data_IF_539975559478
#
_entry.id   IF_539975559478
#
_cell.length_a   1.000
_cell.length_b   1.000
_cell.length_c   1.000
_cell.angle_alpha   90.00
_cell.angle_beta   90.00
_cell.angle_gamma   90.00
#
_symmetry.space_group_name_H-M   'P 1'
#
loop_
_entity.id
_entity.type
_entity.pdbx_description
1 polymer ?
#
# COMPACT_ATOMS: atom_id res chain seq x y z
N UNK A 1 4.60 1.21 -1.82
CA UNK A 1 3.15 0.67 -1.24
C UNK A 1 3.49 1.46 0.05
N UNK A 2 2.45 1.81 1.01
CA UNK A 2 2.53 1.52 2.50
C UNK A 2 3.24 1.04 3.36
N UNK A 3 3.65 1.06 4.29
CA UNK A 3 4.35 0.20 4.83
C UNK A 3 3.23 -0.05 6.23
N UNK A 4 3.27 -1.39 6.54
CA UNK A 4 2.16 -1.21 7.44
C UNK A 4 2.35 -2.22 8.85
N UNK A 5 2.13 -1.86 9.76
CA UNK A 5 1.98 -2.27 11.11
C UNK A 5 0.57 -2.96 11.90
N UNK A 6 0.38 -3.85 11.54
CA UNK A 6 -1.08 -4.50 12.47
C UNK A 6 -0.48 -4.72 13.99
N UNK A 7 0.73 -5.03 14.68
CA UNK A 7 0.73 -4.79 16.01
C UNK A 7 0.46 -6.46 16.15
N UNK A 8 0.68 -6.92 17.76
CA UNK A 8 0.40 -8.17 17.98
C UNK A 8 -1.10 -8.73 17.82
N UNK A 9 -1.26 -9.68 17.55
CA UNK A 9 -2.81 -10.09 17.54
C UNK A 9 -3.15 -10.37 18.79
N UNK A 10 -4.55 -9.20 18.61
CA UNK A 10 -5.56 -9.02 20.30
C UNK A 10 -5.95 -10.37 20.98
N UNK A 11 -5.94 -12.01 20.45
CA UNK A 11 -6.28 -12.60 20.36
C UNK A 11 -5.68 -13.56 19.76
N UNK A 12 -6.36 -15.43 20.31
CA UNK A 12 -6.04 -16.17 19.39
C UNK A 12 -7.78 -16.64 18.79
N UNK A 13 -7.72 -17.16 17.41
CA UNK A 13 -8.68 -17.43 16.64
C UNK A 13 -8.79 -18.83 16.32
N UNK A 14 -10.19 -19.06 16.17
CA UNK A 14 -10.53 -20.60 15.84
C UNK A 14 -10.28 -20.44 13.77
N UNK A 15 -11.12 -19.61 13.60
CA UNK A 15 -11.26 -19.47 12.26
C UNK A 15 -10.54 -18.06 11.90
N UNK A 16 -9.38 -17.94 10.90
CA UNK A 16 -8.79 -16.90 10.20
C UNK A 16 -9.80 -15.79 9.91
N UNK A 17 -10.84 -16.03 9.04
CA UNK A 17 -12.08 -15.14 8.97
C UNK A 17 -12.48 -14.41 9.98
N UNK A 18 -12.36 -14.43 11.50
CA UNK A 18 -13.00 -13.67 12.77
C UNK A 18 -11.94 -12.72 12.75
N UNK A 19 -10.72 -12.42 12.40
CA UNK A 19 -9.76 -11.86 12.59
C UNK A 19 -10.00 -10.52 11.62
N UNK A 20 -10.80 -10.50 10.52
CA UNK A 20 -11.05 -9.07 9.65
C UNK A 20 -11.28 -8.20 10.57
N UNK A 21 -12.37 -7.73 11.15
CA UNK A 21 -12.63 -6.49 12.38
C UNK A 21 -11.39 -6.20 12.70
N UNK A 22 -10.39 -6.94 13.33
CA UNK A 22 -9.75 -6.69 14.36
C UNK A 22 -8.36 -6.15 13.08
N UNK A 23 -8.13 -6.64 12.13
CA UNK A 23 -7.34 -6.38 10.81
C UNK A 23 -7.61 -5.04 10.64
N UNK A 24 -9.02 -5.14 10.36
CA UNK A 24 -9.75 -3.80 9.66
C UNK A 24 -9.13 -2.31 10.89
N UNK A 25 -9.63 -2.62 12.29
CA UNK A 25 -8.95 -1.99 13.37
C UNK A 25 -7.86 -1.09 13.28
N UNK A 26 -6.84 -2.27 13.53
CA UNK A 26 -5.36 -1.90 13.16
C UNK A 26 -4.78 -1.17 11.84
N UNK A 27 -5.49 -1.48 10.65
CA UNK A 27 -4.76 -1.05 8.93
C UNK A 27 -5.36 -0.44 8.55
N UNK A 28 -6.64 -0.09 8.92
CA UNK A 28 -8.30 0.64 8.47
C UNK A 28 -8.41 0.20 7.14
N UNK A 29 -9.37 0.40 6.62
CA UNK A 29 -10.57 -0.19 5.76
C UNK A 29 -9.59 -0.31 4.01
N UNK A 30 -8.26 0.14 4.14
CA UNK A 30 -7.30 -0.09 3.19
C UNK A 30 -6.67 -1.72 2.47
N UNK A 31 -6.64 -1.90 1.37
CA UNK A 31 -5.89 -3.28 1.26
C UNK A 31 -4.72 -3.12 0.89
N UNK A 32 -3.74 -3.96 1.48
CA UNK A 32 -2.88 -3.33 2.43
C UNK A 32 -1.58 -3.77 1.16
N UNK A 33 -2.29 -4.09 -0.48
CA UNK A 33 -1.21 -4.04 -1.51
C UNK A 33 -1.75 -2.74 -2.45
N UNK A 34 -2.87 -2.83 -3.08
CA UNK A 34 -2.78 -1.44 -3.93
C UNK A 34 -3.60 -0.57 -3.07
N UNK A 35 -3.41 -0.31 -1.63
CA UNK A 35 -4.00 1.05 -1.17
C UNK A 35 -5.45 1.72 -1.24
N UNK A 36 -6.49 0.97 -2.31
CA UNK A 36 -7.73 1.43 -2.17
C UNK A 36 -7.86 1.37 -1.16
N UNK A 37 -8.58 2.06 -0.54
CA UNK A 37 -9.84 2.10 0.55
C UNK A 37 -11.14 1.67 0.12
N UNK A 38 -11.94 1.09 0.91
CA UNK A 38 -12.92 -0.56 0.70
C UNK A 38 -13.29 -0.12 2.27
N UNK A 39 -14.72 0.42 2.20
CA UNK A 39 -15.14 0.33 3.66
C UNK A 39 -15.84 -1.38 3.79
N UNK A 40 -16.24 -1.61 2.26
CA UNK A 40 -16.49 -3.10 2.65
C UNK A 40 -15.64 -3.34 1.43
N UNK A 41 -15.46 -5.32 1.05
CA UNK A 41 -14.35 -6.20 0.48
C UNK A 41 -13.31 -6.28 0.43
N UNK A 42 -12.98 -6.16 1.64
CA UNK A 42 -11.59 -6.48 1.99
C UNK A 42 -12.07 -7.76 2.87
N UNK A 43 -11.05 -8.89 2.78
CA UNK A 43 -11.12 -10.53 3.03
C UNK A 43 -9.39 -10.03 3.61
N UNK A 44 -9.59 -11.18 4.90
CA UNK A 44 -8.30 -11.43 5.18
C UNK A 44 -7.41 -12.20 4.02
N UNK A 45 -6.09 -12.03 3.83
CA UNK A 45 -5.52 -12.28 3.20
C UNK A 45 -3.99 -12.92 3.47
N UNK A 46 -3.90 -14.66 3.18
CA UNK A 46 -2.74 -14.83 3.86
C UNK A 46 -1.74 -15.02 2.96
N UNK A 47 -0.67 -14.61 3.35
CA UNK A 47 0.84 -13.80 2.68
C UNK A 47 1.11 -15.05 2.06
N UNK A 48 1.69 -16.64 3.09
CA UNK A 48 1.68 -17.79 2.55
C UNK A 48 -0.22 -18.90 2.48
N UNK A 49 -0.01 -19.33 1.46
CA UNK A 49 -1.61 -19.83 1.48
C UNK A 49 -1.28 -21.50 2.59
N UNK A 50 -2.99 -21.30 3.14
CA UNK A 50 -3.54 -22.90 3.86
C UNK A 50 -2.86 -23.85 3.52
N UNK A 51 -3.01 -23.78 1.85
CA UNK A 51 -2.67 -24.97 1.10
C UNK A 51 -1.29 -25.65 0.99
N UNK A 52 -0.23 -24.28 1.17
CA UNK A 52 1.20 -25.21 1.08
C UNK A 52 1.33 -24.94 2.38
N UNK A 53 0.76 -24.70 3.33
CA UNK A 53 1.26 -24.51 5.14
C UNK A 53 -0.11 -24.72 5.95
N UNK A 54 -0.47 -25.51 6.48
CA UNK A 54 -1.53 -25.52 7.60
C UNK A 54 -1.71 -24.69 8.77
N UNK A 55 -0.31 -25.10 9.33
CA UNK A 55 0.18 -24.73 10.15
C UNK A 55 0.35 -22.92 10.54
N UNK A 56 0.11 -22.21 9.21
CA UNK A 56 -0.47 -20.71 9.06
C UNK A 56 -1.55 -20.17 9.18
N UNK A 57 -2.23 -20.89 8.99
CA UNK A 57 -3.81 -20.68 8.82
C UNK A 57 -4.68 -20.01 9.78
N UNK A 58 -4.10 -19.89 10.98
CA UNK A 58 -4.65 -19.14 12.22
C UNK A 58 -3.88 -18.04 12.56
N UNK A 59 -2.34 -18.00 11.91
CA UNK A 59 -1.31 -17.26 12.18
C UNK A 59 -1.42 -15.38 12.03
N UNK A 60 -1.89 -15.00 12.85
CA UNK A 60 -1.72 -13.89 13.08
C UNK A 60 -0.64 -13.05 11.84
N UNK A 61 0.73 -13.07 12.30
CA UNK A 61 1.85 -12.68 11.35
C UNK A 61 1.84 -13.09 10.28
N UNK A 62 0.83 -14.00 10.05
CA UNK A 62 0.33 -14.52 7.56
C UNK A 62 -0.83 -14.03 7.37
N UNK A 63 -1.41 -12.61 7.61
CA UNK A 63 -2.29 -11.98 7.63
C UNK A 63 -2.27 -10.36 6.92
N UNK A 64 -2.78 -10.28 5.86
CA UNK A 64 -2.94 -8.95 5.47
C UNK A 64 -4.07 -8.46 5.27
N UNK A 65 -4.38 -7.49 4.67
CA UNK A 65 -6.12 -6.78 4.52
C UNK A 65 -5.93 -7.10 2.58
N UNK A 66 -6.55 -7.81 2.26
CA UNK A 66 -6.50 -7.83 0.66
C UNK A 66 -8.02 -7.85 0.02
N UNK A 67 -8.05 -6.52 -1.04
CA UNK A 67 -8.76 -6.69 -2.32
C UNK A 67 -9.04 -7.67 -2.70
N UNK A 68 -10.63 -7.82 -3.69
CA UNK A 68 -11.51 -9.01 -4.76
C UNK A 68 -10.08 -8.99 -5.59
N UNK A 69 -9.37 -8.19 -6.47
CA UNK A 69 -8.60 -8.13 -7.13
C UNK A 69 -7.14 -8.34 -7.06
N UNK A 70 -6.70 -7.84 -5.96
CA UNK A 70 -5.46 -8.20 -5.59
C UNK A 70 -5.63 -9.56 -4.95
N UNK A 71 -6.30 -10.25 -4.73
CA UNK A 71 -6.54 -11.68 -4.13
C UNK A 71 -6.95 -12.38 -4.84
N UNK A 72 -7.97 -12.28 -6.04
CA UNK A 72 -8.00 -12.97 -7.07
C UNK A 72 -6.49 -13.60 -8.66
N UNK A 73 -5.93 -12.03 -8.13
CA UNK A 73 -4.44 -11.92 -9.05
C UNK A 73 -3.29 -12.61 -7.96
N UNK A 74 -3.07 -12.73 -7.17
CA UNK A 74 -2.48 -13.86 -6.40
C UNK A 74 -2.48 -15.09 -6.34
N UNK A 75 -3.93 -15.23 -6.38
CA UNK A 75 -5.00 -16.55 -6.42
C UNK A 75 -4.08 -17.83 -5.62
N UNK A 76 -4.28 -19.01 -5.55
CA UNK A 76 -3.72 -19.44 -4.66
C UNK A 76 -2.34 -20.91 -4.79
N UNK A 77 -1.54 -20.38 -5.80
CA UNK A 77 -0.45 -20.15 -6.46
C UNK A 77 0.83 -19.37 -5.96
N UNK A 78 0.53 -18.79 -4.53
CA UNK A 78 1.90 -18.08 -3.90
C UNK A 78 2.78 -19.64 -3.85
N UNK A 79 3.76 -19.75 -5.04
CA UNK A 79 5.10 -20.23 -4.31
C UNK A 79 5.13 -19.41 -3.39
N UNK A 80 6.11 -20.58 -2.27
CA UNK A 80 6.76 -19.46 -1.19
C UNK A 80 8.25 -18.69 -1.96
N UNK A 81 7.66 -17.67 -2.31
CA UNK A 81 8.59 -17.46 -3.77
C UNK A 81 9.14 -16.21 -2.05
N UNK A 82 10.78 -16.54 -1.65
CA UNK A 82 11.16 -15.64 -0.97
C UNK A 82 11.61 -14.52 -1.02
N UNK A 83 11.37 -14.29 -2.32
CA UNK A 83 11.42 -12.51 -3.39
C UNK A 83 10.99 -12.01 -2.80
N UNK A 84 9.47 -12.34 -2.12
CA UNK A 84 8.30 -11.58 -2.39
C UNK A 84 8.75 -10.63 -0.93
N UNK A 85 8.82 -9.21 -1.37
CA UNK A 85 8.52 -7.92 -0.45
C UNK A 85 7.19 -7.82 0.46
N UNK A 86 7.37 -7.78 1.52
CA UNK A 86 5.74 -7.76 2.36
C UNK A 86 5.81 -6.51 2.74
N UNK A 87 4.30 -5.61 2.51
CA UNK A 87 4.53 -4.05 2.79
C UNK A 87 4.20 -4.00 4.96
N UNK A 88 4.65 -5.48 5.70
CA UNK A 88 4.15 -5.58 7.02
C UNK A 88 5.43 -6.03 7.75
N UNK A 89 6.62 -6.34 6.28
CA UNK A 89 8.33 -6.86 6.90
C UNK A 89 8.97 -5.87 6.12
N UNK A 90 8.63 -5.18 5.27
CA UNK A 90 9.80 -3.95 4.59
C UNK A 90 9.14 -2.71 4.00
N UNK A 91 9.81 -1.59 4.26
CA UNK A 91 9.73 -0.52 3.72
C UNK A 91 9.26 -0.50 2.24
N UNK A 92 8.41 -1.10 1.67
CA UNK A 92 7.99 -1.32 0.18
C UNK A 92 7.30 0.40 -0.55
N UNK A 93 7.77 1.18 -0.05
CA UNK A 93 7.81 2.80 -0.70
C UNK A 93 9.27 2.91 -1.08
N UNK A 94 10.24 2.42 -0.67
CA UNK A 94 11.16 2.40 -1.28
C UNK A 94 11.90 1.88 -2.65
N UNK A 95 11.15 0.25 -2.12
CA UNK A 95 10.95 -0.51 -3.62
C UNK A 95 10.58 -1.06 -4.76
N UNK A 96 9.16 0.62 -4.80
CA UNK A 96 8.57 0.88 -5.80
C UNK A 96 7.76 1.95 -6.15
N UNK A 97 7.87 2.39 -7.35
CA UNK A 97 7.26 4.08 -8.15
C UNK A 97 6.46 3.95 -8.46
N UNK A 98 5.61 5.03 -8.62
CA UNK A 98 4.35 5.65 -8.57
C UNK A 98 4.50 6.85 -9.32
N UNK A 99 3.64 6.24 -10.43
CA UNK A 99 3.37 8.01 -11.76
C UNK A 99 2.27 8.29 -12.07
N UNK A 100 2.28 9.68 -12.89
CA UNK A 100 1.65 10.07 -13.21
C UNK A 100 0.75 9.17 -14.55
N UNK A 101 -0.46 8.70 -14.45
CA UNK A 101 -1.12 8.06 -15.55
C UNK A 101 -1.50 6.15 -14.88
N UNK A 102 -1.17 6.50 -13.04
CA UNK A 102 -1.78 5.56 -12.32
C UNK A 102 -0.31 4.30 -12.28
N UNK A 103 1.01 4.32 -13.37
CA UNK A 103 1.28 3.53 -13.44
C UNK A 103 2.42 2.92 -11.99
N UNK A 104 3.07 1.93 -12.12
CA UNK A 104 3.39 1.10 -10.96
C UNK A 104 4.82 0.51 -11.48
N UNK A 105 5.99 1.10 -10.82
CA UNK A 105 7.03 0.34 -11.60
C UNK A 105 7.69 -0.01 -10.29
N UNK A 106 9.12 -0.96 -10.34
CA UNK A 106 10.61 -0.77 -9.58
C UNK A 106 10.68 0.53 -9.59
N UNK A 107 11.17 0.76 -8.20
CA UNK A 107 12.38 2.20 -7.70
C UNK A 107 13.22 1.79 -8.70
N UNK A 108 13.80 3.22 -9.23
CA UNK A 108 15.53 3.60 -9.67
C UNK A 108 16.59 3.03 -8.67
N UNK A 109 17.57 3.19 -8.67
CA UNK A 109 18.82 2.67 -8.03
C UNK A 109 18.79 1.39 -6.66
N UNK A 110 17.31 0.58 -7.31
CA UNK A 110 17.82 -0.56 -6.36
C UNK A 110 19.04 -1.99 -6.91
N UNK A 111 19.46 -2.52 -6.00
CA UNK A 111 20.53 -3.64 -6.37
C UNK A 111 19.71 -4.57 -7.13
N UNK A 112 20.40 -5.79 -7.67
CA UNK A 112 19.72 -6.51 -8.99
C UNK A 112 19.02 -7.00 -7.60
N UNK A 113 19.07 -7.45 -6.53
CA UNK A 113 18.41 -8.36 -5.45
C UNK A 113 17.21 -8.05 -5.27
N UNK A 114 17.56 -6.34 -4.76
CA UNK A 114 15.97 -5.79 -4.54
C UNK A 114 14.80 -5.62 -5.50
N UNK A 115 15.71 -5.34 -6.84
CA UNK A 115 14.54 -4.79 -8.32
C UNK A 115 14.18 -6.13 -8.53
N UNK A 116 14.69 -7.57 -8.32
CA UNK A 116 14.18 -8.83 -8.49
C UNK A 116 12.43 -9.25 -7.31
N UNK A 117 13.01 -8.43 -6.14
CA UNK A 117 12.04 -9.17 -4.96
C UNK A 117 11.00 -8.15 -5.21
N UNK A 118 11.46 -6.90 -5.53
CA UNK A 118 9.99 -5.64 -5.91
C UNK A 118 9.17 -6.06 -7.20
N UNK A 119 10.06 -6.66 -8.06
CA UNK A 119 9.54 -7.63 -9.50
C UNK A 119 8.25 -8.35 -8.62
N UNK A 120 8.77 -9.49 -8.09
CA UNK A 120 7.75 -10.24 -7.50
C UNK A 120 6.81 -9.90 -6.52
N UNK A 121 7.14 -9.16 -5.90
CA UNK A 121 5.57 -8.13 -5.44
C UNK A 121 5.03 -7.49 -6.10
N UNK A 122 5.40 -6.65 -7.75
CA UNK A 122 4.27 -6.46 -8.37
C UNK A 122 3.56 -7.54 -9.16
N UNK A 123 4.24 -8.76 -9.66
CA UNK A 123 4.01 -9.65 -10.57
C UNK A 123 2.76 -10.10 -9.73
N UNK A 124 3.05 -10.36 -7.99
CA UNK A 124 2.02 -11.68 -7.05
C UNK A 124 0.49 -10.66 -7.07
N UNK A 125 0.73 -9.31 -7.02
CA UNK A 125 -0.91 -9.03 -6.95
C UNK A 125 -1.46 -7.73 -8.26
N UNK A 126 -0.38 -8.30 -9.52
CA UNK A 126 -0.31 -7.73 -10.90
C UNK A 126 -0.21 -5.93 -10.40
N UNK A 127 0.54 -5.49 -10.01
CA UNK A 127 0.41 -4.15 -9.28
C UNK A 127 0.56 -3.13 -10.89
N UNK A 128 1.12 -3.57 -11.75
CA UNK A 128 1.71 -2.61 -12.94
C UNK A 128 0.63 -3.10 -14.08
N UNK A 129 -0.51 -3.79 -13.94
CA UNK A 129 -1.58 -4.10 -15.27
C UNK A 129 -2.16 -2.38 -15.46
N UNK A 130 -2.16 -2.10 -16.36
CA UNK A 130 -2.73 -0.82 -17.30
C UNK A 130 -3.57 -1.17 -18.57
N UNK A 131 -4.45 -0.22 -18.97
CA UNK A 131 -5.50 -0.23 -19.42
C UNK A 131 -4.69 0.30 -20.96
N UNK A 132 -4.09 0.94 -21.46
CA UNK A 132 -3.19 1.64 -22.44
C UNK A 132 -3.07 0.55 -23.23
N UNK A 133 -3.24 0.47 -24.74
CA UNK A 133 -3.41 0.02 -25.81
C UNK A 133 -1.85 -0.95 -25.91
N UNK A 134 -0.88 -0.51 -25.77
CA UNK A 134 0.57 -1.20 -25.86
C UNK A 134 1.31 -1.15 -24.39
N UNK A 135 0.12 -1.78 -23.50
CA UNK A 135 1.09 -2.23 -22.29
C UNK A 135 1.46 -3.74 -22.25
N UNK A 136 2.20 -3.89 -21.72
CA UNK A 136 2.55 -5.30 -21.46
C UNK A 136 1.24 -6.44 -21.19
N UNK A 137 1.08 -5.51 -19.76
CA UNK A 137 0.00 -6.33 -18.67
C UNK A 137 -1.11 -5.40 -19.34
N UNK A 138 -1.75 -5.32 -20.19
CA UNK A 138 -2.89 -4.84 -20.20
C UNK A 138 -4.14 -5.61 -20.01
N UNK A 139 -4.97 -4.63 -19.25
CA UNK A 139 -6.63 -4.81 -18.79
C UNK A 139 -7.49 -4.23 -19.03
N UNK A 140 -8.59 -4.76 -19.62
CA UNK A 140 -9.91 -3.76 -19.69
C UNK A 140 -10.74 -3.99 -18.03
N UNK A 141 -10.51 -4.50 -17.29
CA UNK A 141 -11.87 -5.19 -15.80
C UNK A 141 -10.46 -4.31 -14.99
N UNK A 142 -9.49 -4.36 -14.80
CA UNK A 142 -8.94 -3.83 -13.40
C UNK A 142 -8.61 -2.44 -13.68
N UNK A 143 -8.91 -1.57 -13.16
CA UNK A 143 -9.52 -0.30 -12.96
C UNK A 143 -8.42 0.83 -11.74
N UNK A 144 -7.67 -0.44 -11.05
CA UNK A 144 -6.94 -0.03 -9.87
C UNK A 144 -5.74 1.29 -10.84
N UNK A 145 -5.40 1.06 -11.97
CA UNK A 145 -4.26 1.57 -12.29
C UNK A 145 -5.24 3.46 -12.93
N UNK A 146 -6.58 3.19 -13.45
CA UNK A 146 -7.56 4.56 -13.70
C UNK A 146 -7.82 5.31 -12.43
N UNK A 147 -7.93 4.20 -11.14
CA UNK A 147 -8.29 4.89 -9.92
C UNK A 147 -7.01 5.72 -9.26
N UNK A 148 -5.71 5.00 -9.53
CA UNK A 148 -4.74 5.47 -9.30
C UNK A 148 -4.37 7.12 -10.10
N UNK A 149 -4.62 7.10 -11.41
CA UNK A 149 -4.62 8.34 -11.95
C UNK A 149 -5.61 9.42 -11.23
N UNK A 150 -6.54 8.78 -11.24
CA UNK A 150 -7.61 9.95 -10.55
C UNK A 150 -7.04 10.47 -9.19
N UNK A 151 -6.50 9.75 -8.51
CA UNK A 151 -6.42 10.02 -7.11
C UNK A 151 -5.16 11.11 -7.27
N UNK A 152 -4.31 10.59 -8.18
CA UNK A 152 -3.00 11.51 -8.86
C UNK A 152 -3.44 13.17 -8.70
N UNK A 153 -4.55 13.11 -9.80
CA UNK A 153 -5.01 14.59 -10.23
C UNK A 153 -6.01 15.02 -8.59
N UNK A 154 -6.73 14.61 -8.32
CA UNK A 154 -6.79 15.06 -6.82
C UNK A 154 -5.64 15.57 -6.29
N UNK A 155 -4.56 14.82 -5.94
CA UNK A 155 -3.12 15.14 -5.47
C UNK A 155 -2.57 16.53 -5.79
N UNK A 156 -2.50 16.35 -6.85
CA UNK A 156 -1.78 17.81 -7.88
C UNK A 156 -2.75 18.75 -7.67
N UNK A 157 -3.79 18.61 -7.62
CA UNK A 157 -5.02 19.98 -7.10
C UNK A 157 -4.74 20.43 -5.90
N UNK A 158 -4.49 20.02 -4.80
CA UNK A 158 -4.30 19.79 -3.29
C UNK A 158 -3.15 20.23 -3.05
N UNK A 159 -2.02 19.98 -3.60
CA UNK A 159 -0.48 20.65 -4.26
C UNK A 159 -0.68 21.96 -4.38
N UNK A 160 -0.87 22.17 -5.59
CA UNK A 160 -1.77 23.64 -6.14
C UNK A 160 -2.09 24.63 -5.12
N UNK A 161 -3.05 24.22 -4.76
CA UNK A 161 -4.12 24.66 -3.38
C UNK A 161 -3.48 25.43 -2.21
N UNK A 162 -2.52 24.13 -2.05
CA UNK A 162 -1.85 24.47 -0.87
C UNK A 162 -0.13 25.71 -1.11
N UNK A 163 -0.10 25.51 -1.96
CA UNK A 163 1.19 26.81 -2.90
C UNK A 163 0.69 28.31 -3.00
N UNK A 164 -1.20 28.07 -2.65
CA UNK A 164 -1.85 29.79 -3.02
C UNK A 164 -2.44 29.77 -1.67
N UNK A 165 -2.22 28.71 -0.75
CA UNK A 165 -3.50 28.38 0.71
C UNK A 165 -3.13 30.02 1.69
N UNK A 166 -2.22 31.05 1.42
CA UNK A 166 -1.71 31.47 2.60
C UNK A 166 -2.43 31.37 4.11
N UNK A 167 -3.55 32.55 4.60
CA UNK A 167 -3.75 32.66 5.77
C UNK A 167 -4.72 30.94 6.00
N UNK A 168 -5.05 30.01 4.70
CA UNK A 168 -6.07 29.23 4.71
C UNK A 168 -4.69 27.75 4.42
N UNK A 169 -3.88 28.03 4.80
CA UNK A 169 -3.14 26.80 4.83
C UNK A 169 -3.39 26.02 5.41
N UNK A 170 -3.61 26.00 6.94
CA UNK A 170 -3.84 24.45 7.39
C UNK A 170 -5.25 23.95 7.20
N UNK A 171 -5.47 25.04 6.85
CA UNK A 171 -7.95 24.06 6.66
C UNK A 171 -7.31 23.45 5.00
N UNK A 172 -6.48 23.89 4.09
CA UNK A 172 -6.21 23.45 2.78
C UNK A 172 -5.21 21.83 2.87
N UNK A 173 -4.45 21.52 4.04
CA UNK A 173 -3.68 20.67 4.77
C UNK A 173 -4.52 19.61 5.25
N UNK A 174 -5.35 20.30 6.04
CA UNK A 174 -6.49 19.49 6.60
C UNK A 174 -7.58 18.74 5.42
N UNK A 175 -7.75 19.41 5.00
CA UNK A 175 -8.73 18.55 3.73
C UNK A 175 -7.92 18.22 2.48
N UNK A 176 -6.85 18.32 2.25
CA UNK A 176 -5.61 17.34 1.39
C UNK A 176 -5.10 15.89 2.21
N UNK A 177 -5.41 16.11 3.66
CA UNK A 177 -5.39 14.55 4.85
C UNK A 177 -6.85 14.05 4.52
N UNK A 178 -7.53 14.88 4.65
CA UNK A 178 -9.51 13.99 4.70
C UNK A 178 -9.55 13.33 3.33
N UNK A 179 -8.75 14.37 2.31
CA UNK A 179 -9.30 13.04 0.91
C UNK A 179 -8.43 12.32 0.40
N UNK A 180 -7.08 12.36 1.14
CA UNK A 180 -6.04 11.33 1.00
C UNK A 180 -6.91 9.79 1.70
N UNK A 181 -7.28 10.22 3.07
CA UNK A 181 -7.90 9.07 3.89
C UNK A 181 -9.03 8.57 3.15
N UNK A 182 -9.99 9.73 2.68
CA UNK A 182 -10.93 9.40 1.82
C UNK A 182 -10.90 7.92 1.08
N UNK A 183 -10.21 8.78 -0.07
CA UNK A 183 -9.41 7.96 -1.43
C UNK A 183 -8.74 6.77 -0.96
N UNK A 184 -8.44 6.82 0.12
CA UNK A 184 -6.93 5.46 -0.06
C UNK A 184 -5.73 5.86 -1.33
N UNK A 185 -5.10 5.06 -1.40
CA UNK A 185 -3.86 4.90 -2.31
C UNK A 185 -2.58 6.15 -1.90
N UNK A 186 -2.44 5.68 -0.84
CA UNK A 186 -1.01 6.61 -0.06
C UNK A 186 0.10 6.21 -0.81
N UNK A 187 0.75 5.86 -1.40
CA UNK A 187 1.80 5.44 -2.22
C UNK A 187 1.84 7.08 -3.26
N UNK A 188 0.07 7.29 -4.13
CA UNK A 188 0.36 8.60 -4.79
C UNK A 188 0.22 10.14 -4.38
N UNK A 189 -0.25 9.81 -2.94
CA UNK A 189 -0.57 11.08 -2.00
C UNK A 189 1.43 11.38 -1.62
N UNK A 190 2.01 10.17 -1.04
CA UNK A 190 3.18 10.09 -0.76
C UNK A 190 4.41 10.83 -1.81
N UNK A 191 4.27 10.33 -3.06
CA UNK A 191 4.90 10.99 -4.17
C UNK A 191 4.89 12.22 -4.48
N UNK A 192 3.23 12.63 -4.74
CA UNK A 192 2.85 14.26 -5.37
C UNK A 192 3.28 15.31 -4.54
N UNK A 193 3.50 14.67 -3.04
CA UNK A 193 3.72 15.73 -1.90
C UNK A 193 5.20 15.50 -1.27
N UNK A 194 6.34 14.79 -2.59
CA UNK A 194 7.54 14.58 -2.01
C UNK A 194 8.76 15.38 -1.28
N UNK A 195 8.22 16.66 -1.90
CA UNK A 195 8.83 17.59 -1.03
C UNK A 195 7.93 18.33 -0.10
N UNK A 196 6.90 17.82 0.57
CA UNK A 196 6.24 18.33 1.38
C UNK A 196 5.99 17.52 2.76
N UNK A 197 7.14 17.74 4.00
CA UNK A 197 7.14 16.86 4.65
C UNK A 197 5.68 16.65 6.03
N UNK A 198 5.46 18.25 6.07
CA UNK A 198 4.45 18.67 6.93
C UNK A 198 3.02 17.43 6.39
N UNK A 199 2.58 17.67 5.34
CA UNK A 199 1.66 16.72 4.60
C UNK A 199 1.86 15.32 4.44
N UNK A 200 2.99 14.90 4.23
CA UNK A 200 3.42 13.54 4.80
C UNK A 200 3.50 12.94 5.96
N UNK A 201 3.92 13.78 6.85
CA UNK A 201 3.65 13.31 8.17
C UNK A 201 2.34 13.34 8.47
N UNK A 202 1.39 14.32 8.43
CA UNK A 202 0.09 14.13 8.64
C UNK A 202 -0.92 12.85 7.85
N UNK A 203 -0.09 12.33 7.01
CA UNK A 203 -0.90 11.49 6.33
C UNK A 203 -0.44 9.86 7.47
N UNK A 204 0.87 10.01 7.77
CA UNK A 204 1.62 8.61 8.36
C UNK A 204 0.63 8.61 9.80
N UNK A 205 0.54 9.66 10.26
CA UNK A 205 -0.24 9.92 11.67
C UNK A 205 -2.03 9.73 11.16
N UNK A 206 -2.71 10.14 10.41
CA UNK A 206 -4.03 9.94 9.73
C UNK A 206 -4.23 8.45 9.37
N UNK A 207 -3.77 7.79 8.58
CA UNK A 207 -3.64 6.30 8.50
C UNK A 207 -3.45 5.53 8.88
N UNK A 208 -4.45 4.78 10.08
CA UNK A 208 -4.24 3.71 10.83
C UNK A 208 -3.59 2.63 10.70
N UNK A 209 -2.18 2.14 11.28
CA UNK A 209 -1.21 0.93 10.95
C UNK A 209 -0.42 1.14 10.03
N UNK A 210 -0.44 2.65 9.74
CA UNK A 210 1.44 2.68 8.94
C UNK A 210 2.44 2.71 9.79
N UNK A 211 3.57 2.46 9.35
CA UNK A 211 4.57 1.61 9.68
C UNK A 211 5.61 2.91 10.03
N UNK A 212 5.35 3.75 11.09
CA UNK A 212 5.79 4.84 11.43
C UNK A 212 7.51 4.60 11.68
N UNK A 213 8.00 3.74 12.04
CA UNK A 213 9.29 3.24 12.34
C UNK A 213 10.07 2.88 10.83
N UNK A 214 9.03 3.06 9.39
CA UNK A 214 9.71 3.45 8.11
C UNK A 214 10.12 4.93 7.60
N UNK A 215 9.56 5.88 8.88
CA UNK A 215 10.16 7.06 8.21
C UNK A 215 10.98 7.65 9.08
N UNK A 216 11.84 8.74 8.70
CA UNK A 216 12.86 9.83 9.54
C UNK A 216 11.55 11.11 10.08
N UNK A 217 12.75 11.66 10.27
CA UNK A 217 11.42 12.89 11.33
C UNK A 217 11.32 13.83 9.92
N UNK A 218 11.89 14.14 9.01
CA UNK A 218 11.50 14.49 7.50
C UNK A 218 10.28 13.99 6.85
N UNK A 219 9.72 12.90 7.11
CA UNK A 219 8.93 12.00 6.64
C UNK A 219 9.65 11.52 5.72
N UNK A 220 10.56 11.46 5.12
CA UNK A 220 11.21 10.47 4.10
C UNK A 220 11.30 9.21 4.44
N UNK A 221 11.04 8.08 3.29
CA UNK A 221 10.81 6.60 3.58
C UNK A 221 12.20 6.25 3.96
N UNK A 222 12.54 5.37 4.83
CA UNK A 222 13.84 4.78 5.20
C UNK A 222 13.96 3.36 5.54
N UNK A 223 14.85 2.35 5.05
CA UNK A 223 14.53 1.30 5.77
C UNK A 223 13.86 0.76 6.84
N UNK A 224 12.99 -0.08 7.11
CA UNK A 224 11.92 -0.82 7.96
C UNK A 224 13.28 -1.81 9.37
N UNK A 225 13.66 -1.63 10.58
CA UNK A 225 14.19 -1.70 11.36
C UNK A 225 14.48 -3.41 10.87
N UNK A 226 15.47 -4.35 11.21
CA UNK A 226 15.73 -4.86 11.06
C UNK A 226 15.25 -6.23 9.42
N UNK A 227 14.97 -5.16 8.48
CA UNK A 227 14.43 -5.43 6.98
C UNK A 227 15.75 -5.39 6.16
N UNK A 228 15.81 -5.40 5.05
CA UNK A 228 16.52 -5.42 3.63
C UNK A 228 16.51 -3.74 3.46
N UNK A 229 14.92 -3.50 3.49
CA UNK A 229 14.13 -2.39 2.80
C UNK A 229 13.13 -2.17 4.19
#
# INVERSE_FOLDING_TARGET
MRPVDRGPAPKQYSKYSDSICDLESRLGSYCSYCERRMPNGLAVEHKIPKTLRSGLELDWTNFLLGCVICNSIKGGTVSINPEVLWPDLNNTLLALDYSKGGFVGVSEDLDSVLERRAKALIDLVGLDRHGADDWPRRTRRDKRWSEREKVWRVAEKFRAELEQAGERYDSILQLAVDAATGFGFFSVWFKVFEDHSELRNALINAIPGTAKVCFNADADPIPRPNADI
#
